data_IF_656784230823
#
_entry.id   IF_656784230823
#
_cell.length_a   1.000
_cell.length_b   1.000
_cell.length_c   1.000
_cell.angle_alpha   90.00
_cell.angle_beta   90.00
_cell.angle_gamma   90.00
#
_symmetry.space_group_name_H-M   'P 1'
#
loop_
_entity.id
_entity.type
_entity.pdbx_description
1 polymer ?
#
# COMPACT_ATOMS: atom_id res chain seq x y z
N UNK A 1 22.29 8.49 -21.49
CA UNK A 1 23.42 8.77 -21.96
C UNK A 1 23.95 10.62 -21.60
N UNK A 2 22.13 11.22 -21.53
CA UNK A 2 22.28 12.18 -20.52
C UNK A 2 21.94 12.50 -19.18
N UNK A 3 21.70 11.72 -18.23
CA UNK A 3 21.32 11.65 -17.11
C UNK A 3 22.49 11.06 -16.26
N UNK A 4 22.99 11.50 -15.27
CA UNK A 4 23.53 11.02 -14.20
C UNK A 4 23.91 9.69 -13.60
N UNK A 5 21.98 9.94 -13.47
CA UNK A 5 21.16 8.97 -12.64
C UNK A 5 20.55 7.79 -13.08
N UNK A 6 20.97 7.98 -14.74
CA UNK A 6 20.16 6.78 -16.12
C UNK A 6 21.04 5.78 -15.64
N UNK A 7 21.66 4.94 -14.95
CA UNK A 7 22.10 3.80 -14.84
C UNK A 7 21.13 2.99 -13.53
N UNK A 8 20.97 4.11 -12.71
CA UNK A 8 20.59 3.65 -11.60
C UNK A 8 18.63 3.97 -11.52
N UNK A 9 18.51 4.69 -12.25
CA UNK A 9 17.07 4.63 -12.67
C UNK A 9 16.60 3.42 -13.35
N UNK A 10 16.84 2.72 -14.32
CA UNK A 10 16.83 1.55 -15.26
C UNK A 10 15.81 2.18 -15.38
N UNK A 11 15.68 3.58 -16.73
CA UNK A 11 14.53 3.75 -17.65
C UNK A 11 13.86 2.80 -18.19
N UNK A 12 14.46 1.80 -18.87
CA UNK A 12 14.15 0.75 -19.84
C UNK A 12 13.44 -0.08 -19.35
N UNK A 13 13.90 -0.37 -17.99
CA UNK A 13 13.10 -1.27 -17.70
C UNK A 13 11.48 -0.86 -16.60
N UNK A 14 11.73 0.47 -16.50
CA UNK A 14 10.77 1.08 -16.02
C UNK A 14 9.78 1.34 -17.08
N UNK A 15 9.88 1.40 -18.12
CA UNK A 15 9.29 1.83 -19.48
C UNK A 15 8.71 0.27 -19.82
N UNK A 16 9.35 -0.54 -19.59
CA UNK A 16 8.97 -2.20 -20.23
C UNK A 16 7.68 -2.55 -18.83
N UNK A 17 7.77 -2.38 -17.74
CA UNK A 17 7.05 -2.81 -16.44
C UNK A 17 5.61 -1.85 -16.95
N UNK A 18 6.06 -0.50 -16.62
CA UNK A 18 4.76 0.55 -17.41
C UNK A 18 3.62 0.05 -18.71
N UNK A 19 4.89 -0.37 -19.41
CA UNK A 19 4.06 -1.35 -20.90
C UNK A 19 2.73 -2.17 -20.50
N UNK A 20 3.78 -2.94 -19.43
CA UNK A 20 3.24 -4.58 -18.93
C UNK A 20 1.99 -3.89 -18.40
N UNK A 21 1.96 -2.90 -17.44
CA UNK A 21 0.86 -2.82 -16.23
C UNK A 21 -0.11 -2.10 -17.37
N UNK A 22 0.37 -1.40 -18.00
CA UNK A 22 -1.16 -0.72 -19.06
C UNK A 22 -1.77 -1.59 -20.17
N UNK A 23 -0.92 -2.98 -20.18
CA UNK A 23 -1.67 -3.89 -21.39
C UNK A 23 -2.44 -4.50 -20.17
N UNK A 24 -2.02 -4.88 -19.25
CA UNK A 24 -2.57 -6.24 -18.07
C UNK A 24 -3.96 -5.12 -17.58
N UNK A 25 -4.10 -4.03 -17.15
CA UNK A 25 -5.31 -3.18 -17.34
C UNK A 25 -6.28 -3.09 -17.82
N UNK A 26 -6.07 -3.22 -19.65
CA UNK A 26 -6.80 -3.36 -20.41
C UNK A 26 -7.15 -4.99 -21.07
N UNK A 27 -7.12 -5.45 -19.64
CA UNK A 27 -7.44 -6.99 -19.64
C UNK A 27 -8.76 -7.12 -18.56
N UNK A 28 -9.73 -7.27 -18.54
CA UNK A 28 -10.49 -7.14 -17.56
C UNK A 28 -10.91 -8.42 -16.82
N UNK A 29 -10.15 -9.40 -17.50
CA UNK A 29 -10.26 -10.87 -17.14
C UNK A 29 -9.29 -11.44 -15.90
N UNK A 30 -8.10 -10.15 -15.92
CA UNK A 30 -7.17 -10.11 -15.13
C UNK A 30 -7.92 -9.51 -13.78
N UNK A 31 -8.15 -8.28 -13.95
CA UNK A 31 -9.43 -7.93 -12.73
C UNK A 31 -10.87 -8.14 -12.27
N UNK A 32 -11.00 -9.46 -13.00
CA UNK A 32 -11.92 -10.17 -12.37
C UNK A 32 -11.44 -11.55 -11.58
N UNK A 33 -9.96 -12.03 -12.00
CA UNK A 33 -9.34 -13.08 -11.34
C UNK A 33 -8.96 -12.56 -9.71
N UNK A 34 -8.36 -11.15 -9.87
CA UNK A 34 -7.91 -10.40 -8.55
C UNK A 34 -8.96 -10.02 -7.51
N UNK A 35 -9.91 -9.55 -7.87
CA UNK A 35 -11.02 -9.07 -7.04
C UNK A 35 -11.78 -10.62 -6.99
N UNK A 36 -12.37 -11.94 -7.97
CA UNK A 36 -12.15 -12.71 -6.85
C UNK A 36 -11.24 -13.77 -5.73
N UNK A 37 -10.53 -13.21 -6.06
CA UNK A 37 -9.25 -13.46 -5.04
C UNK A 37 -9.09 -12.82 -3.89
N UNK A 38 -9.38 -11.76 -3.99
CA UNK A 38 -9.95 -10.83 -2.59
C UNK A 38 -10.70 -10.90 -2.05
N UNK A 39 -12.12 -11.23 -2.80
CA UNK A 39 -13.46 -11.60 -2.18
C UNK A 39 -13.07 -12.69 -1.22
N UNK A 40 -12.46 -13.76 -1.81
CA UNK A 40 -12.12 -14.93 -1.26
C UNK A 40 -11.48 -14.85 0.50
N UNK A 41 -10.13 -13.65 -0.06
CA UNK A 41 -9.02 -13.54 1.02
C UNK A 41 -10.43 -12.78 2.13
N UNK A 42 -11.14 -12.02 1.79
CA UNK A 42 -11.97 -11.37 3.14
C UNK A 42 -13.82 -12.16 3.45
N UNK A 43 -13.67 -12.97 3.05
CA UNK A 43 -14.74 -14.24 3.24
C UNK A 43 -15.12 -13.57 4.44
N UNK A 44 -16.44 -13.15 4.68
CA UNK A 44 -16.71 -13.08 6.53
C UNK A 44 -15.84 -12.00 6.98
N UNK A 45 -15.53 -11.15 6.32
CA UNK A 45 -14.36 -9.98 7.22
C UNK A 45 -15.97 -8.96 7.11
N UNK A 46 -15.88 -7.94 8.63
CA UNK A 46 -16.81 -7.07 8.91
C UNK A 46 -15.94 -5.94 8.28
N UNK A 47 -14.41 -5.82 8.05
CA UNK A 47 -13.72 -4.88 7.88
C UNK A 47 -14.13 -4.15 6.38
N UNK A 48 -13.74 -5.48 5.20
CA UNK A 48 -13.97 -5.27 3.76
C UNK A 48 -14.72 -5.90 3.04
N UNK A 49 -15.35 -5.60 2.30
CA UNK A 49 -16.60 -6.09 1.41
C UNK A 49 -15.99 -6.10 -0.19
N UNK A 50 -16.06 -7.18 -0.59
CA UNK A 50 -15.72 -7.22 -1.77
C UNK A 50 -17.02 -7.50 -2.86
N UNK A 51 -16.92 -6.81 -4.23
CA UNK A 51 -18.33 -7.53 -4.71
C UNK A 51 -18.45 -8.64 -4.98
N UNK A 52 -19.32 -9.29 -5.73
CA UNK A 52 -19.49 -11.04 -6.48
C UNK A 52 -18.92 -10.66 -8.16
N UNK A 53 -18.29 -11.54 -8.69
CA UNK A 53 -17.89 -10.94 -10.07
C UNK A 53 -18.57 -12.41 -10.72
N UNK A 54 -19.38 -11.81 -11.22
CA UNK A 54 -19.99 -13.14 -12.01
C UNK A 54 -18.88 -13.51 -13.60
N UNK A 55 -18.37 -14.53 -13.13
CA UNK A 55 -17.14 -15.07 -13.78
C UNK A 55 -17.83 -15.72 -15.39
N UNK A 56 -18.58 -15.55 -15.61
CA UNK A 56 -19.50 -16.50 -16.47
C UNK A 56 -19.97 -14.87 -17.72
N UNK A 57 -19.81 -13.81 -17.65
CA UNK A 57 -20.36 -12.50 -17.96
C UNK A 57 -18.74 -11.83 -18.74
N UNK A 58 -17.60 -11.97 -17.51
CA UNK A 58 -16.54 -11.74 -17.71
C UNK A 58 -15.61 -12.05 -19.21
N UNK A 59 -15.42 -11.11 -20.13
CA UNK A 59 -14.65 -10.73 -21.06
C UNK A 59 -13.42 -10.07 -21.17
N UNK A 60 -12.55 -9.91 -21.93
CA UNK A 60 -11.67 -9.25 -22.17
C UNK A 60 -11.69 -7.60 -21.71
N UNK A 61 -12.60 -7.01 -22.40
CA UNK A 61 -13.08 -5.98 -22.31
C UNK A 61 -14.26 -5.44 -21.49
N UNK A 62 -14.98 -6.54 -20.98
CA UNK A 62 -16.33 -6.77 -20.14
C UNK A 62 -16.08 -7.06 -18.69
N UNK A 63 -16.45 -6.63 -17.60
CA UNK A 63 -16.13 -6.89 -16.09
C UNK A 63 -17.69 -6.57 -15.60
N UNK A 64 -18.59 -8.27 -15.14
CA UNK A 64 -19.66 -7.62 -14.48
C UNK A 64 -19.64 -8.59 -12.92
N UNK A 65 -19.79 -7.25 -12.21
CA UNK A 65 -20.15 -7.50 -11.08
C UNK A 65 -21.18 -6.79 -10.29
N UNK A 66 -21.25 -7.17 -9.08
CA UNK A 66 -22.29 -7.10 -8.41
C UNK A 66 -22.78 -5.84 -7.65
N UNK A 67 -24.12 -5.10 -8.30
CA UNK A 67 -23.76 -3.40 -8.00
C UNK A 67 -24.04 -3.33 -6.50
N UNK A 68 -23.41 -2.73 -5.84
CA UNK A 68 -22.80 -2.26 -4.92
C UNK A 68 -23.65 -1.09 -4.40
N UNK A 69 -24.15 -0.65 -3.08
CA UNK A 69 -25.15 0.90 -2.36
C UNK A 69 -24.20 1.02 -0.95
N UNK A 70 -23.62 2.48 -1.20
CA UNK A 70 -22.29 3.55 -0.12
C UNK A 70 -21.93 4.48 -0.76
N UNK A 71 -21.64 4.85 0.31
CA UNK A 71 -21.26 6.53 0.29
C UNK A 71 -19.60 6.48 0.23
N UNK A 72 -18.86 7.11 -0.88
CA UNK A 72 -17.68 7.21 -1.55
C UNK A 72 -16.90 7.54 -0.08
N UNK A 73 -15.89 7.18 0.16
CA UNK A 73 -15.48 7.22 1.14
C UNK A 73 -14.34 8.53 1.38
N UNK A 74 -14.04 8.76 0.34
CA UNK A 74 -14.16 10.73 0.66
C UNK A 74 -15.13 11.73 0.60
N UNK A 75 -16.14 11.37 0.50
CA UNK A 75 -17.17 12.17 1.10
C UNK A 75 -17.48 12.33 2.69
N UNK A 76 -16.41 12.80 3.63
CA UNK A 76 -16.82 12.55 4.61
C UNK A 76 -17.61 13.24 5.67
N UNK A 77 -18.11 14.08 4.63
CA UNK A 77 -18.95 15.45 5.29
C UNK A 77 -20.49 14.81 5.74
N UNK A 78 -20.40 13.80 4.40
CA UNK A 78 -21.29 12.69 4.32
C UNK A 78 -21.45 11.67 5.18
N UNK A 79 -20.43 11.13 5.18
CA UNK A 79 -20.33 9.83 6.16
C UNK A 79 -20.70 10.76 8.07
N UNK A 80 -20.13 11.27 7.87
CA UNK A 80 -20.72 12.09 9.10
C UNK A 80 -21.72 12.35 9.52
N UNK A 81 -22.54 12.87 8.29
CA UNK A 81 -23.75 13.40 8.62
C UNK A 81 -24.84 12.67 8.68
N UNK A 82 -24.31 11.26 8.22
CA UNK A 82 -24.93 9.97 8.51
C UNK A 82 -24.51 9.22 9.43
N UNK A 83 -23.83 9.78 10.48
CA UNK A 83 -23.67 9.31 11.59
C UNK A 83 -22.65 8.15 11.81
N UNK A 84 -22.24 7.90 10.62
CA UNK A 84 -20.30 7.12 10.51
C UNK A 84 -19.64 6.83 11.87
N UNK A 85 -19.32 5.82 12.42
CA UNK A 85 -18.29 5.74 13.34
C UNK A 85 -16.98 5.75 12.73
N UNK A 86 -16.43 7.33 12.16
CA UNK A 86 -15.25 7.74 11.91
C UNK A 86 -14.11 6.53 12.35
N UNK A 87 -13.78 6.58 14.02
CA UNK A 87 -12.84 6.15 14.58
C UNK A 87 -12.77 4.20 14.26
N UNK A 88 -13.60 3.75 14.65
CA UNK A 88 -13.80 2.51 13.56
C UNK A 88 -13.40 2.34 12.42
N UNK A 89 -13.67 3.52 11.31
CA UNK A 89 -13.68 3.32 10.18
C UNK A 89 -12.00 3.18 10.26
N UNK A 90 -12.11 4.08 10.48
CA UNK A 90 -10.06 4.37 10.66
C UNK A 90 -9.41 3.25 10.89
N UNK A 91 -10.06 2.69 11.91
CA UNK A 91 -9.52 1.28 12.87
C UNK A 91 -9.33 0.12 11.51
N UNK A 92 -10.68 0.05 11.05
CA UNK A 92 -10.38 -0.99 10.17
C UNK A 92 -9.57 -1.09 8.92
N UNK A 93 -9.68 0.34 8.19
CA UNK A 93 -8.33 0.55 7.30
C UNK A 93 -7.32 -0.11 7.39
N UNK A 94 -6.57 0.15 8.90
CA UNK A 94 -5.06 -0.21 9.31
C UNK A 94 -5.59 -2.07 8.97
N UNK A 95 -6.82 -2.25 9.94
CA UNK A 95 -6.46 -3.79 9.63
C UNK A 95 -6.85 -4.77 8.75
N UNK A 96 -7.88 -3.65 7.32
CA UNK A 96 -7.53 -4.25 5.88
C UNK A 96 -5.81 -4.34 5.19
N UNK A 97 -5.19 -3.16 5.23
CA UNK A 97 -3.62 -2.92 5.06
C UNK A 97 -3.07 -4.06 5.92
N UNK A 98 -2.53 -4.44 7.19
CA UNK A 98 -2.04 -5.73 7.60
C UNK A 98 -2.43 -6.76 7.38
N UNK A 99 -4.02 -7.23 7.09
CA UNK A 99 -4.66 -8.69 6.17
C UNK A 99 -3.85 -8.56 5.17
N UNK A 100 -4.27 -7.94 4.41
CA UNK A 100 -3.82 -8.32 3.15
C UNK A 100 -2.21 -8.29 2.88
N UNK A 101 -1.39 -7.46 3.53
CA UNK A 101 0.03 -7.61 3.45
C UNK A 101 0.71 -8.76 4.05
N UNK A 102 0.25 -8.92 5.45
CA UNK A 102 1.14 -9.92 6.68
C UNK A 102 0.27 -11.25 6.46
N UNK A 103 -0.99 -11.45 6.42
CA UNK A 103 -1.74 -12.27 6.13
C UNK A 103 -2.43 -13.07 4.85
N UNK A 104 -2.32 -12.53 3.87
CA UNK A 104 -2.35 -13.06 2.26
C UNK A 104 -1.33 -12.46 1.45
N UNK A 105 -0.39 -11.69 1.68
CA UNK A 105 0.85 -11.48 0.67
C UNK A 105 0.16 -10.93 -0.60
N UNK A 106 -1.59 -10.41 -0.86
CA UNK A 106 -2.04 -10.66 -1.75
C UNK A 106 -2.44 -8.68 -1.30
N UNK A 107 -2.46 -7.87 -1.99
CA UNK A 107 -2.85 -6.19 -1.34
C UNK A 107 -3.22 -5.64 -3.12
N UNK A 108 -4.30 -4.79 -2.64
CA UNK A 108 -4.66 -4.01 -3.34
C UNK A 108 -3.59 -2.49 -3.57
N UNK A 109 -3.26 -2.77 -4.47
CA UNK A 109 -2.34 -1.52 -4.61
C UNK A 109 -2.86 0.11 -5.21
N UNK A 110 -3.71 0.28 -5.71
CA UNK A 110 -4.54 1.01 -6.05
C UNK A 110 -5.58 1.76 -4.89
N UNK A 111 -5.30 1.35 -3.55
CA UNK A 111 -6.65 2.41 -3.16
C UNK A 111 -7.23 3.57 -2.76
N UNK A 112 -7.06 4.04 -4.44
CA UNK A 112 -7.61 6.05 -4.23
C UNK A 112 -9.09 5.77 -3.88
N UNK A 113 -9.41 6.65 -3.11
CA UNK A 113 -10.30 7.22 -2.63
C UNK A 113 -11.74 7.11 -3.60
N UNK A 114 -11.76 7.47 -4.47
CA UNK A 114 -12.27 6.85 -5.82
C UNK A 114 -13.14 5.69 -6.40
N UNK A 115 -12.47 4.24 -5.55
CA UNK A 115 -12.27 2.91 -5.85
C UNK A 115 -12.84 2.62 -3.92
N UNK A 116 -13.12 3.21 -3.43
CA UNK A 116 -13.69 2.86 -2.49
C UNK A 116 -14.70 3.51 -1.54
N UNK A 117 -15.82 2.16 -1.09
CA UNK A 117 -17.11 2.87 -0.67
C UNK A 117 -17.34 2.50 1.15
N UNK A 118 -17.88 2.83 1.13
CA UNK A 118 -18.74 2.52 3.01
C UNK A 118 -19.89 2.27 3.00
N UNK A 119 -20.51 1.00 3.32
CA UNK A 119 -21.57 0.40 3.33
C UNK A 119 -21.96 1.43 5.00
N UNK A 120 -22.85 1.80 4.53
CA UNK A 120 -23.53 2.92 5.88
C UNK A 120 -24.82 2.50 6.19
N UNK A 121 -25.32 0.95 5.94
CA UNK A 121 -26.72 0.39 6.20
C UNK A 121 -26.38 0.35 7.89
N UNK A 122 -25.60 0.10 8.45
CA UNK A 122 -25.56 0.27 9.55
C UNK A 122 -24.08 1.29 10.40
N UNK A 123 -24.32 2.91 10.84
CA UNK A 123 -23.52 3.50 10.86
C UNK A 123 -22.54 3.33 11.74
N UNK A 124 -23.01 2.48 12.91
CA UNK A 124 -22.02 2.07 13.80
C UNK A 124 -21.04 1.06 13.58
N UNK A 125 -21.29 0.38 12.46
CA UNK A 125 -20.50 -0.82 12.29
C UNK A 125 -20.19 -0.57 10.60
N UNK A 126 -19.72 0.50 10.35
CA UNK A 126 -19.18 0.47 8.60
C UNK A 126 -18.45 -0.59 8.16
N UNK A 127 -18.72 -0.70 7.09
CA UNK A 127 -18.18 -1.72 6.20
C UNK A 127 -17.10 -1.07 4.95
N UNK A 128 -15.96 -1.39 4.62
CA UNK A 128 -15.23 -0.45 3.49
C UNK A 128 -16.19 -1.41 2.59
N UNK A 129 -16.19 -1.01 0.94
CA UNK A 129 -16.40 -1.69 -0.08
C UNK A 129 -15.37 -1.00 -1.09
N UNK A 130 -14.55 -2.38 -1.44
CA UNK A 130 -13.86 -2.00 -2.72
C UNK A 130 -14.19 -2.32 -3.99
N UNK A 131 -13.95 -1.51 -4.74
CA UNK A 131 -14.40 -1.82 -6.05
C UNK A 131 -12.68 -1.30 -7.28
N UNK A 132 -12.75 -2.07 -8.61
CA UNK A 132 -11.57 -1.83 -9.30
C UNK A 132 -10.47 -2.30 -8.36
N UNK A 133 -10.02 -3.31 -9.21
CA UNK A 133 -8.96 -4.69 -8.90
C UNK A 133 -7.82 -4.56 -9.85
N UNK A 134 -7.66 -3.79 -10.83
CA UNK A 134 -6.64 -3.52 -11.87
C UNK A 134 -5.44 -3.89 -11.59
N UNK A 135 -4.78 -3.35 -10.37
CA UNK A 135 -3.40 -2.92 -9.39
C UNK A 135 -3.17 -3.94 -8.38
N UNK A 136 -3.10 -5.64 -8.55
CA UNK A 136 -2.30 -5.89 -7.29
C UNK A 136 -1.48 -6.63 -6.97
N UNK A 137 -0.74 -6.07 -5.86
CA UNK A 137 0.49 -6.62 -5.45
C UNK A 137 0.71 -8.18 -4.46
N UNK A 138 1.98 -8.57 -4.93
CA UNK A 138 2.14 -9.41 -4.15
C UNK A 138 3.68 -9.56 -3.57
N UNK A 139 3.48 -10.28 -2.26
CA UNK A 139 4.91 -10.59 -1.34
C UNK A 139 5.37 -12.14 -1.76
N UNK A 140 6.37 -11.89 -1.60
CA UNK A 140 7.00 -13.33 -1.76
C UNK A 140 7.31 -13.39 0.11
N UNK A 141 8.03 -14.52 0.95
CA UNK A 141 7.84 -14.91 1.69
C UNK A 141 8.74 -13.95 2.46
N UNK A 142 10.05 -14.16 1.63
CA UNK A 142 11.12 -12.95 1.55
C UNK A 142 10.87 -11.69 2.29
N UNK A 143 10.23 -10.77 1.16
CA UNK A 143 9.73 -9.78 1.10
C UNK A 143 9.09 -9.01 2.58
N UNK A 144 7.83 -10.07 2.59
CA UNK A 144 6.78 -9.91 3.75
C UNK A 144 7.34 -10.32 5.16
N UNK A 145 8.43 -11.40 5.37
CA UNK A 145 9.16 -11.12 6.48
C UNK A 145 10.02 -9.98 6.82
N UNK A 146 11.09 -9.43 5.70
CA UNK A 146 11.69 -8.63 5.70
C UNK A 146 10.76 -6.71 6.03
N UNK A 147 9.56 -7.27 5.56
CA UNK A 147 8.74 -5.66 5.99
C UNK A 147 8.00 -6.08 7.31
N UNK A 148 7.61 -7.20 8.08
CA UNK A 148 7.14 -7.53 9.48
C UNK A 148 8.14 -7.03 9.97
N UNK A 149 9.36 -7.58 9.88
CA UNK A 149 10.35 -7.28 10.93
C UNK A 149 11.24 -5.89 10.71
N UNK A 150 10.77 -5.08 9.58
CA UNK A 150 11.51 -3.64 9.88
C UNK A 150 10.04 -3.27 10.44
N UNK A 151 8.77 -3.30 10.61
CA UNK A 151 8.29 -2.45 11.25
C UNK A 151 7.82 -3.02 12.78
N UNK A 152 7.99 -3.73 12.70
CA UNK A 152 8.18 -4.56 14.29
C UNK A 152 9.65 -3.54 15.13
N UNK A 153 11.17 -3.64 14.39
CA UNK A 153 11.86 -3.08 14.43
C UNK A 153 11.56 -1.14 14.84
N UNK A 154 10.73 -0.59 14.06
CA UNK A 154 10.49 0.45 13.76
C UNK A 154 9.23 1.27 14.81
N UNK A 155 8.41 0.14 15.37
CA UNK A 155 7.35 0.49 16.29
C UNK A 155 8.32 0.64 17.62
N UNK A 156 9.62 -0.25 17.33
CA UNK A 156 10.19 -0.42 19.12
C UNK A 156 11.28 0.74 19.23
N UNK A 157 11.11 1.73 18.16
CA UNK A 157 12.66 2.61 18.02
C UNK A 157 14.11 1.86 17.80
N UNK A 158 14.16 0.30 17.48
CA UNK A 158 15.38 -0.10 17.13
C UNK A 158 15.99 0.33 15.88
N UNK A 159 16.02 1.68 15.71
CA UNK A 159 16.69 2.04 14.35
C UNK A 159 17.99 1.26 13.96
N UNK A 160 18.78 1.09 14.88
CA UNK A 160 20.05 -0.05 14.38
C UNK A 160 19.71 -1.55 13.63
N UNK A 161 18.62 -1.87 14.13
CA UNK A 161 18.00 -2.98 13.49
C UNK A 161 17.07 -2.38 12.57
N UNK A 162 16.65 -1.30 11.90
CA UNK A 162 16.03 -1.44 10.79
C UNK A 162 17.03 -1.06 10.36
N UNK A 163 18.47 -0.44 10.12
CA UNK A 163 19.60 -0.19 9.47
C UNK A 163 20.39 -1.38 9.38
N UNK A 164 20.51 -2.30 10.22
CA UNK A 164 20.45 -3.75 9.41
C UNK A 164 19.77 -4.38 8.67
N UNK A 165 18.61 -4.54 8.65
CA UNK A 165 17.68 -4.93 7.97
C UNK A 165 17.66 -4.50 6.55
N UNK A 166 18.10 -3.30 6.36
CA UNK A 166 18.11 -2.73 4.73
C UNK A 166 19.41 -3.22 4.07
N UNK A 167 20.66 -3.47 4.96
CA UNK A 167 21.75 -3.98 4.13
C UNK A 167 21.36 -5.64 4.22
N UNK A 168 21.16 -5.87 5.24
CA UNK A 168 21.14 -7.44 4.82
C UNK A 168 19.92 -8.16 3.60
N UNK A 169 18.62 -7.05 3.87
CA UNK A 169 17.94 -7.71 2.36
C UNK A 169 18.38 -6.70 0.99
N UNK A 170 19.88 -5.87 0.88
CA UNK A 170 19.77 -5.37 -0.68
C UNK A 170 19.69 -4.09 -0.81
N UNK A 171 18.66 -3.14 0.20
CA UNK A 171 17.97 -1.76 -0.03
C UNK A 171 19.01 -0.82 0.27
N UNK A 172 20.16 -1.42 0.31
CA UNK A 172 20.92 -0.61 0.44
C UNK A 172 22.93 -0.86 0.31
N UNK A 173 23.62 -0.24 -0.38
CA UNK A 173 24.69 -0.70 -0.86
C UNK A 173 25.48 -1.90 0.49
N UNK A 174 25.92 -2.82 0.40
CA UNK A 174 26.62 -3.91 1.02
C UNK A 174 28.02 -3.13 2.41
N UNK A 175 28.42 -1.94 1.36
CA UNK A 175 29.62 -1.03 2.05
C UNK A 175 28.44 0.13 2.85
N UNK A 176 27.59 0.36 2.93
CA UNK A 176 26.79 1.13 4.03
C UNK A 176 27.34 1.12 4.93
N UNK A 177 27.84 1.95 5.74
CA UNK A 177 27.95 2.43 7.43
C UNK A 177 26.71 2.25 8.12
N UNK A 178 26.02 0.84 8.68
CA UNK A 178 25.29 0.92 9.46
C UNK A 178 25.21 2.11 10.98
N UNK A 179 25.48 2.30 10.76
CA UNK A 179 25.53 3.46 12.13
C UNK A 179 25.25 4.77 11.43
N UNK A 180 25.95 5.51 10.71
CA UNK A 180 25.56 6.26 9.70
C UNK A 180 24.44 6.32 9.56
N UNK A 181 23.64 4.88 8.85
CA UNK A 181 22.35 5.16 8.32
C UNK A 181 21.71 4.92 9.45
N UNK A 182 21.62 4.27 10.41
CA UNK A 182 21.31 4.51 11.87
C UNK A 182 20.80 5.53 12.14
N UNK A 183 21.77 6.50 12.37
CA UNK A 183 21.86 8.04 12.94
C UNK A 183 20.89 8.95 11.96
N UNK A 184 20.52 8.62 10.92
CA UNK A 184 19.96 9.06 10.10
C UNK A 184 18.37 8.96 9.94
N UNK A 185 18.78 7.50 9.88
CA UNK A 185 17.19 6.95 9.99
C UNK A 185 16.16 7.66 11.57
N UNK A 186 17.04 7.81 12.74
CA UNK A 186 16.32 8.14 14.18
C UNK A 186 16.40 9.46 13.88
N UNK A 187 17.16 10.39 13.13
CA UNK A 187 16.71 11.96 13.15
C UNK A 187 15.76 11.76 12.09
N UNK A 188 15.21 10.90 11.01
CA UNK A 188 14.05 11.41 11.07
C UNK A 188 12.65 10.70 11.07
N UNK A 189 12.83 9.80 12.02
CA UNK A 189 11.59 9.07 12.26
C UNK A 189 11.75 9.45 13.91
N UNK A 190 12.56 9.67 14.65
CA UNK A 190 12.30 9.93 16.35
C UNK A 190 11.48 11.47 16.35
N UNK A 191 11.28 12.20 15.59
CA UNK A 191 10.35 13.43 15.73
C UNK A 191 8.84 12.88 15.46
N UNK A 192 8.63 12.17 14.76
CA UNK A 192 7.44 11.61 14.81
C UNK A 192 6.92 11.07 16.11
N UNK A 193 7.47 10.05 16.47
CA UNK A 193 6.88 9.57 17.71
C UNK A 193 6.94 10.42 18.73
N UNK A 194 7.44 11.58 19.04
CA UNK A 194 7.23 12.74 19.57
C UNK A 194 6.38 13.89 19.23
N UNK A 195 5.65 13.82 18.27
CA UNK A 195 4.51 15.03 17.83
C UNK A 195 3.41 14.40 17.68
N UNK A 196 2.32 14.74 17.41
CA UNK A 196 0.61 14.30 17.38
C UNK A 196 0.46 14.90 15.99
N UNK A 197 -0.16 13.73 15.06
CA UNK A 197 0.22 13.58 13.54
C UNK A 197 -0.21 14.94 13.17
N UNK A 198 -1.32 15.56 13.86
CA UNK A 198 -1.65 17.24 13.02
C UNK A 198 -0.09 18.06 12.69
N UNK A 199 0.43 17.94 13.40
CA UNK A 199 1.53 18.38 13.51
C UNK A 199 3.10 18.24 12.55
N UNK A 200 3.04 17.35 12.65
CA UNK A 200 3.96 16.32 11.26
C UNK A 200 3.84 16.83 9.96
N UNK A 201 4.41 17.47 9.92
CA UNK A 201 4.54 18.03 8.30
C UNK A 201 4.85 16.99 7.28
N UNK A 202 3.96 15.91 6.53
CA UNK A 202 4.15 14.49 5.79
C UNK A 202 4.91 14.90 4.14
N UNK A 203 4.44 15.87 4.18
CA UNK A 203 5.41 16.55 2.43
C UNK A 203 7.26 16.59 2.95
N UNK A 204 7.13 17.11 4.29
CA UNK A 204 8.91 17.93 4.46
C UNK A 204 9.27 16.25 5.16
N UNK A 205 7.97 15.49 5.70
CA UNK A 205 8.70 14.12 5.99
C UNK A 205 9.14 13.02 4.58
N UNK A 206 8.75 13.14 3.50
CA UNK A 206 8.63 12.62 2.57
C UNK A 206 10.12 13.21 1.51
N UNK A 207 10.42 14.00 1.64
CA UNK A 207 11.73 14.97 0.90
C UNK A 207 12.70 14.44 1.72
N UNK A 208 12.41 14.70 3.35
CA UNK A 208 13.73 14.11 3.84
C UNK A 208 13.86 12.31 3.92
N UNK A 209 12.93 11.53 3.27
CA UNK A 209 13.00 10.59 3.34
C UNK A 209 13.76 9.95 1.44
N UNK A 210 13.12 10.86 0.54
CA UNK A 210 13.64 11.53 -0.85
C UNK A 210 15.66 10.98 -0.56
N UNK A 211 15.76 12.52 0.27
CA UNK A 211 17.62 12.71 0.36
C UNK A 211 17.93 11.68 0.67
N UNK A 212 17.44 10.87 1.90
CA UNK A 212 18.41 9.87 2.42
C UNK A 212 18.39 8.79 1.69
N UNK A 213 17.17 8.26 1.32
CA UNK A 213 17.15 7.21 -0.39
C UNK A 213 18.41 7.60 -1.35
N UNK A 214 18.48 8.82 -1.60
CA UNK A 214 19.20 8.88 -2.73
C UNK A 214 21.06 8.96 -1.98
N UNK A 215 21.06 9.67 -0.65
CA UNK A 215 22.38 9.51 -0.03
C UNK A 215 22.88 8.38 0.33
N UNK A 216 22.23 6.90 0.64
CA UNK A 216 22.46 5.63 0.38
C UNK A 216 22.37 5.10 -0.31
N UNK A 217 22.41 5.56 -1.43
CA UNK A 217 21.90 4.89 -3.02
C UNK A 217 20.82 3.53 -2.68
N UNK A 218 19.73 3.59 -1.94
CA UNK A 218 18.85 2.83 -1.93
C UNK A 218 18.13 2.29 -3.34
N UNK A 219 17.99 0.93 -3.45
CA UNK A 219 17.43 0.64 -4.47
C UNK A 219 15.96 0.15 -3.99
N UNK A 220 14.91 0.60 -4.75
CA UNK A 220 13.57 0.45 -4.79
C UNK A 220 13.10 -0.57 -5.26
N UNK A 221 12.60 -1.86 -4.85
CA UNK A 221 11.85 -3.66 -5.12
C UNK A 221 10.85 -2.47 -5.99
N UNK A 222 10.21 -2.45 -7.18
CA UNK A 222 9.03 -2.02 -8.18
C UNK A 222 7.65 -2.80 -7.20
N UNK A 223 7.41 -3.97 -6.46
CA UNK A 223 6.84 -4.30 -5.83
C UNK A 223 6.09 -3.19 -4.23
N UNK A 224 7.29 -2.97 -3.80
CA UNK A 224 6.93 -2.16 -2.54
C UNK A 224 6.88 -0.68 -3.09
N UNK A 225 7.36 -0.26 -4.13
CA UNK A 225 6.49 0.59 -4.75
C UNK A 225 5.10 1.13 -5.05
N UNK A 226 4.69 0.01 -5.24
CA UNK A 226 2.87 -0.32 -5.31
C UNK A 226 2.41 -0.37 -3.54
N UNK A 227 3.02 -1.59 -3.21
CA UNK A 227 2.69 -1.01 -0.89
C UNK A 227 2.49 0.25 -0.93
N UNK A 228 3.46 1.53 -1.50
CA UNK A 228 3.53 2.72 -1.23
C UNK A 228 2.18 3.17 -1.58
N UNK A 229 1.76 3.51 -2.44
CA UNK A 229 0.29 3.56 -3.36
C UNK A 229 -0.70 3.34 -2.27
N UNK A 230 -0.70 2.21 -1.51
CA UNK A 230 -1.41 2.14 -0.64
C UNK A 230 -1.71 2.50 0.64
N UNK A 231 -0.58 3.16 0.85
CA UNK A 231 -0.36 3.82 2.62
C UNK A 231 -0.48 5.48 2.11
N UNK A 232 -0.79 5.64 1.01
CA UNK A 232 -1.43 7.33 0.71
C UNK A 232 -2.21 7.71 0.28
#
# INVERSE_FOLDING_TARGET
RYYPDGKRLRPVEIVEEYARTILNELDLTIEAANGSQLRENFKGSKALYVPEIYLEYVRKNVLVMERISGVPVGDIERLKALGVNIPLLAQRSVDIFFTQVFEHSFFHADMHPGNIFVDVSNPADPTYIALDFGIIGTLNEEDQHYLASNFLAFFNRDYLKVAELHVESGWVPPDTSVGDFEAVIRSLCEPIFNKPLKDISFGAFLLSLFQTARRFKMEMQPQLMLLQKTLF
#
